data_IF_539094790151
#
_entry.id   IF_539094790151
#
_cell.length_a   1.000
_cell.length_b   1.000
_cell.length_c   1.000
_cell.angle_alpha   90.00
_cell.angle_beta   90.00
_cell.angle_gamma   90.00
#
_symmetry.space_group_name_H-M   'P 1'
#
loop_
_entity.id
_entity.type
_entity.pdbx_description
1 polymer ?
#
# COMPACT_ATOMS: atom_id res chain seq x y z
N UNK A 1 -2.58 -22.77 -1.26
CA UNK A 1 -1.48 -22.02 -2.16
C UNK A 1 -0.32 -20.96 -1.30
N UNK A 2 0.51 -21.30 -0.77
CA UNK A 2 1.56 -20.66 -0.65
C UNK A 2 1.89 -19.01 -1.19
N UNK A 3 1.34 -17.81 -0.99
CA UNK A 3 1.72 -16.61 -1.65
C UNK A 3 3.57 -16.08 -1.26
N UNK A 4 4.35 -16.98 -2.11
CA UNK A 4 5.69 -16.92 -1.74
C UNK A 4 6.22 -15.27 -1.42
N UNK A 5 5.27 -14.27 -2.30
CA UNK A 5 5.76 -12.85 -2.25
C UNK A 5 4.75 -12.22 -1.10
N UNK A 6 4.43 -12.56 -0.23
CA UNK A 6 3.53 -12.10 0.89
C UNK A 6 4.92 -11.45 1.59
N UNK A 7 4.52 -10.39 2.15
CA UNK A 7 5.67 -10.05 3.24
C UNK A 7 5.58 -10.63 4.62
N UNK A 8 6.63 -10.77 5.14
CA UNK A 8 6.80 -11.72 6.63
C UNK A 8 6.62 -10.74 7.64
N UNK A 9 6.68 -9.06 7.71
CA UNK A 9 7.03 -8.39 8.75
C UNK A 9 5.61 -7.39 8.61
N UNK A 10 5.14 -6.60 9.81
CA UNK A 10 4.44 -5.26 9.74
C UNK A 10 5.88 -4.00 9.38
N UNK A 11 4.97 -3.15 8.90
CA UNK A 11 3.71 -3.08 8.49
C UNK A 11 3.29 -3.12 6.95
N UNK A 12 4.33 -4.58 6.26
CA UNK A 12 4.10 -4.22 4.62
C UNK A 12 3.11 -5.33 5.06
N UNK A 13 3.13 -6.74 5.99
CA UNK A 13 2.15 -7.44 5.67
C UNK A 13 0.91 -6.95 6.05
N UNK A 14 0.39 -6.49 6.70
CA UNK A 14 -0.98 -5.65 7.18
C UNK A 14 -0.89 -4.96 5.69
N UNK A 15 -0.52 -4.07 5.55
CA UNK A 15 -0.83 -3.16 3.68
C UNK A 15 -0.85 -4.37 2.38
N UNK A 16 -0.28 -5.33 2.34
CA UNK A 16 -0.39 -6.25 1.47
C UNK A 16 -1.59 -7.01 1.83
N UNK A 17 -1.96 -7.96 3.02
CA UNK A 17 -3.38 -8.35 3.04
C UNK A 17 -4.68 -7.53 3.00
N UNK A 18 -4.02 -5.92 3.09
CA UNK A 18 -5.53 -5.19 3.09
C UNK A 18 -5.38 -4.68 1.44
N UNK A 19 -4.84 -4.98 0.42
CA UNK A 19 -5.06 -4.97 -0.41
C UNK A 19 -5.58 -6.46 -1.46
N UNK A 20 -4.88 -7.40 -0.76
CA UNK A 20 -5.66 -8.62 -1.29
C UNK A 20 -7.11 -9.13 -0.96
N UNK A 21 -7.29 -9.03 0.51
CA UNK A 21 -8.54 -8.73 0.67
C UNK A 21 -9.82 -8.22 -0.49
N UNK A 22 -9.09 -6.47 -0.43
CA UNK A 22 -9.97 -5.87 -1.63
C UNK A 22 -10.23 -6.15 -2.92
N UNK A 23 -9.15 -7.02 -3.20
CA UNK A 23 -8.54 -7.74 -4.82
C UNK A 23 -10.11 -8.83 -4.70
N UNK A 24 -10.39 -9.62 -3.77
CA UNK A 24 -11.21 -10.19 -3.94
C UNK A 24 -12.76 -9.72 -4.11
N UNK A 25 -12.79 -8.65 -4.15
CA UNK A 25 -14.26 -7.91 -4.77
C UNK A 25 -14.52 -7.03 -5.89
N UNK A 26 -13.08 -7.17 -7.32
CA UNK A 26 -12.81 -6.98 -8.33
C UNK A 26 -14.30 -7.42 -9.04
N UNK A 27 -14.85 -8.71 -8.54
CA UNK A 27 -15.77 -9.07 -9.60
C UNK A 27 -17.11 -7.86 -9.58
N UNK A 28 -17.43 -7.63 -10.76
CA UNK A 28 -19.08 -6.84 -10.91
C UNK A 28 -18.04 -5.52 -10.99
N UNK A 29 -17.33 -4.62 -10.67
CA UNK A 29 -17.04 -3.45 -10.43
C UNK A 29 -15.97 -2.83 -11.81
N UNK A 30 -16.33 -1.78 -12.27
CA UNK A 30 -15.51 -1.28 -13.35
C UNK A 30 -14.20 -1.61 -12.61
N UNK A 31 -12.86 -0.94 -14.01
CA UNK A 31 -11.79 -0.87 -13.69
C UNK A 31 -11.61 0.59 -12.74
N UNK A 32 -11.89 1.28 -13.08
CA UNK A 32 -11.40 3.07 -12.23
C UNK A 32 -12.11 2.63 -11.09
N UNK A 33 -13.33 1.64 -10.30
CA UNK A 33 -13.99 1.72 -9.23
C UNK A 33 -12.90 0.56 -8.31
N UNK A 34 -12.66 -0.64 -9.31
CA UNK A 34 -11.62 -1.41 -8.37
C UNK A 34 -10.45 -1.23 -7.59
N UNK A 35 -10.12 0.14 -8.55
CA UNK A 35 -8.58 0.62 -8.47
C UNK A 35 -9.15 1.84 -7.44
N UNK A 36 -9.86 2.62 -7.26
CA UNK A 36 -9.89 3.47 -6.11
C UNK A 36 -10.06 2.82 -5.07
N UNK A 37 -11.24 1.45 -4.72
CA UNK A 37 -11.60 0.91 -3.71
C UNK A 37 -9.50 -0.11 -2.91
N UNK A 38 -9.29 -0.43 -3.74
CA UNK A 38 -8.27 -1.01 -3.83
C UNK A 38 -6.95 -0.05 -3.06
N UNK A 39 -6.99 1.43 -3.52
CA UNK A 39 -6.11 2.19 -3.28
C UNK A 39 -6.27 2.32 -1.99
N UNK A 40 -7.98 3.17 -1.53
CA UNK A 40 -8.62 3.46 0.12
C UNK A 40 -8.26 2.56 0.72
N UNK A 41 -8.40 0.99 0.46
CA UNK A 41 -8.44 -0.05 1.52
C UNK A 41 -6.67 0.16 2.20
N UNK A 42 -5.75 0.09 1.09
CA UNK A 42 -4.60 0.29 1.26
C UNK A 42 -4.02 1.94 1.72
N UNK A 43 -4.79 3.03 1.54
CA UNK A 43 -4.46 3.97 2.09
C UNK A 43 -4.74 3.54 4.31
N UNK A 44 -6.18 3.71 4.27
CA UNK A 44 -6.84 3.43 5.32
C UNK A 44 -6.12 2.26 6.37
N UNK A 45 -5.32 1.30 5.75
CA UNK A 45 -4.78 0.11 6.56
C UNK A 45 -3.06 1.00 6.83
N UNK A 46 -2.59 1.41 5.89
CA UNK A 46 -0.93 2.25 6.10
C UNK A 46 -1.58 3.60 6.97
N UNK A 47 -2.46 4.62 7.52
CA UNK A 47 -2.70 5.36 8.28
C UNK A 47 -2.52 4.10 9.83
N UNK A 48 -3.41 3.59 9.71
CA UNK A 48 -3.72 2.42 11.09
C UNK A 48 -1.88 2.08 11.75
N UNK A 49 -1.47 1.59 10.73
CA UNK A 49 -0.09 0.57 10.53
C UNK A 49 0.70 1.99 11.10
N UNK A 50 0.68 3.31 10.51
CA UNK A 50 1.56 4.63 10.86
C UNK A 50 1.58 4.77 12.31
N UNK A 51 0.50 4.90 12.77
CA UNK A 51 -0.34 5.24 14.19
C UNK A 51 0.22 4.53 14.90
N UNK A 52 0.18 3.09 14.76
CA UNK A 52 0.48 1.79 15.49
C UNK A 52 2.26 1.62 15.85
N UNK A 53 2.75 1.93 14.85
CA UNK A 53 4.22 1.93 14.73
C UNK A 53 5.18 2.77 15.17
N UNK A 54 4.22 4.29 15.36
CA UNK A 54 5.06 5.98 15.12
C UNK A 54 5.63 6.09 14.05
N UNK A 55 4.97 5.76 12.70
CA UNK A 55 6.11 6.09 11.50
C UNK A 55 4.86 7.08 11.31
N UNK A 56 5.80 8.00 10.35
CA UNK A 56 4.85 8.97 9.62
C UNK A 56 3.67 8.06 8.56
N UNK A 57 2.65 9.17 8.47
CA UNK A 57 1.43 8.37 7.79
C UNK A 57 1.63 9.13 6.23
N UNK A 58 1.13 8.02 5.53
CA UNK A 58 1.76 8.56 3.98
C UNK A 58 0.28 9.24 3.22
N UNK A 59 0.85 9.82 2.58
CA UNK A 59 -0.49 10.82 1.80
C UNK A 59 -1.25 9.54 0.56
N UNK A 60 -2.05 10.06 -0.02
CA UNK A 60 -2.72 9.57 -0.92
C UNK A 60 -1.83 9.64 -2.39
N UNK A 61 -1.37 10.58 -2.70
CA UNK A 61 -0.15 10.58 -3.82
C UNK A 61 1.17 9.94 -3.36
N UNK A 62 1.29 9.65 -2.29
CA UNK A 62 2.55 8.54 -2.17
C UNK A 62 1.95 7.29 -2.63
N UNK A 63 0.77 6.70 -1.98
CA UNK A 63 -0.08 5.67 -2.16
C UNK A 63 0.09 5.19 -3.66
N UNK A 64 -0.56 6.09 -4.48
CA UNK A 64 -0.91 6.15 -5.95
C UNK A 64 0.79 6.10 -6.64
N UNK A 65 2.11 6.70 -6.23
CA UNK A 65 3.12 6.41 -6.46
C UNK A 65 3.99 5.34 -6.36
N UNK A 66 3.72 4.86 -5.20
CA UNK A 66 4.20 3.39 -4.86
C UNK A 66 3.69 2.46 -5.85
N UNK A 67 2.27 2.61 -6.16
CA UNK A 67 1.13 1.41 -6.92
C UNK A 67 1.91 1.74 -8.64
N UNK A 68 2.28 2.82 -8.75
CA UNK A 68 2.62 3.01 -10.17
C UNK A 68 4.15 2.25 -10.49
N UNK A 69 4.66 2.85 -9.69
CA UNK A 69 5.90 1.77 -9.47
C UNK A 69 6.22 0.15 -9.08
N UNK A 70 5.36 0.03 -8.56
CA UNK A 70 5.09 -1.71 -8.12
C UNK A 70 4.47 -2.14 -9.85
N UNK A 71 3.88 -1.33 -10.99
CA UNK A 71 2.96 -1.94 -11.98
C UNK A 71 3.86 -2.50 -12.70
N UNK A 72 3.87 -3.74 -13.14
CA UNK A 72 4.17 -4.96 -14.37
C UNK A 72 5.07 -5.60 -13.21
N UNK A 73 5.68 -5.92 -12.30
CA UNK A 73 6.15 -6.33 -11.25
C UNK A 73 5.60 -7.36 -10.94
N UNK A 74 6.02 -8.72 -11.40
CA UNK A 74 5.94 -10.33 -10.69
C UNK A 74 5.12 -9.92 -9.19
N UNK A 75 5.38 -9.41 -8.38
CA UNK A 75 5.42 -9.32 -7.05
C UNK A 75 4.54 -7.72 -6.75
N UNK A 76 3.88 -7.28 -7.61
CA UNK A 76 3.42 -6.31 -7.45
C UNK A 76 2.84 -5.66 -6.58
N UNK A 77 1.88 -7.05 -5.42
CA UNK A 77 1.12 -6.31 -4.47
C UNK A 77 2.13 -6.19 -3.39
N UNK A 78 3.37 -7.24 -3.40
CA UNK A 78 4.35 -7.12 -2.38
C UNK A 78 5.06 -5.44 -2.39
N UNK A 79 5.59 -5.38 -3.56
CA UNK A 79 6.32 -3.97 -3.80
C UNK A 79 5.46 -2.88 -3.76
N UNK A 80 4.10 -2.99 -4.16
CA UNK A 80 3.89 -1.97 -3.94
C UNK A 80 3.73 -1.31 -1.79
N UNK A 81 3.40 -2.56 -1.35
CA UNK A 81 3.20 -2.46 -0.06
C UNK A 81 4.81 -2.07 0.45
N UNK A 82 6.32 -2.76 0.29
CA UNK A 82 7.61 -2.19 0.55
C UNK A 82 7.09 -0.59 0.21
N UNK A 83 6.83 -0.25 -0.50
CA UNK A 83 7.13 1.07 -1.40
C UNK A 83 6.29 2.40 -0.54
N UNK A 84 5.27 1.84 0.13
CA UNK A 84 4.50 2.74 0.95
C UNK A 84 5.16 2.48 2.56
N UNK A 85 5.66 1.73 2.86
CA UNK A 85 6.78 1.70 3.83
C UNK A 85 7.92 1.96 3.44
N UNK A 86 8.48 2.39 2.87
CA UNK A 86 9.82 3.40 2.51
C UNK A 86 9.15 4.27 2.79
N UNK A 87 7.97 5.04 2.08
CA UNK A 87 7.51 6.35 1.85
C UNK A 87 6.90 6.70 3.90
N UNK A 88 6.67 6.07 4.44
CA UNK A 88 6.16 5.46 6.25
C UNK A 88 7.33 6.30 6.31
N UNK A 89 8.85 5.56 5.91
CA UNK A 89 10.15 5.68 6.87
C UNK A 89 11.00 7.27 6.55
N UNK A 90 10.73 7.82 5.42
CA UNK A 90 11.26 9.13 4.84
C UNK A 90 10.71 10.37 5.72
N UNK A 91 11.98 10.84 6.55
CA UNK A 91 11.91 12.26 7.39
C UNK A 91 10.80 13.10 6.71
N UNK A 92 10.48 13.99 6.90
CA UNK A 92 9.34 15.09 6.55
C UNK A 92 10.80 16.26 6.25
N UNK A 93 11.01 16.07 5.14
CA UNK A 93 11.87 16.78 4.19
C UNK A 93 11.58 18.08 4.44
N UNK A 94 11.96 18.92 5.31
CA UNK A 94 11.53 20.67 5.09
C UNK A 94 11.41 21.34 4.04
N UNK A 95 9.73 21.15 3.28
CA UNK A 95 10.34 22.14 2.23
C UNK A 95 11.13 23.22 1.98
N UNK A 96 11.67 23.47 1.52
CA UNK A 96 12.83 24.79 1.77
C UNK A 96 12.24 26.21 2.00
N UNK A 97 12.95 26.37 3.23
CA UNK A 97 12.61 27.79 3.62
C UNK A 97 12.95 29.10 2.44
#
# INVERSE_FOLDING_TARGET
MHDIFEPKREPARSIYNAFKTEATKRKGRSIEEWIAAERDAVFRESLRQAQKFGLRAPSMDEIVSAERYAMGSIDYGAKWAYGIVEAMHKAVSPSGA
#
